data_IF_938850602553
#
_entry.id   IF_938850602553
#
_cell.length_a   1.000
_cell.length_b   1.000
_cell.length_c   1.000
_cell.angle_alpha   90.00
_cell.angle_beta   90.00
_cell.angle_gamma   90.00
#
_symmetry.space_group_name_H-M   'P 1'
#
loop_
_entity.id
_entity.type
_entity.pdbx_description
1 polymer ?
#
# COMPACT_ATOMS: atom_id res chain seq x y z
N UNK A 1 42.31 -38.54 56.72
CA UNK A 1 41.30 -38.39 58.22
C UNK A 1 40.56 -37.22 57.27
N UNK A 2 38.75 -37.37 57.30
CA UNK A 2 37.66 -36.75 56.67
C UNK A 2 38.01 -35.70 56.23
N UNK A 3 37.28 -35.48 55.38
CA UNK A 3 36.62 -34.60 54.08
C UNK A 3 35.26 -35.23 53.24
N UNK A 4 34.15 -35.39 54.00
CA UNK A 4 33.19 -35.35 52.74
C UNK A 4 32.59 -34.56 52.74
N UNK A 5 31.33 -34.29 52.22
CA UNK A 5 30.26 -33.24 51.48
C UNK A 5 30.16 -31.70 51.64
N UNK A 6 29.74 -31.57 49.79
CA UNK A 6 28.95 -31.15 49.53
C UNK A 6 28.50 -30.75 48.51
N UNK A 7 27.84 -31.74 47.41
CA UNK A 7 27.45 -31.58 46.11
C UNK A 7 26.27 -32.18 46.23
N UNK A 8 25.06 -30.99 46.19
CA UNK A 8 23.78 -31.92 46.31
C UNK A 8 22.31 -30.28 46.17
N UNK A 9 22.60 -29.32 45.86
CA UNK A 9 22.10 -28.01 45.97
C UNK A 9 21.90 -27.32 44.76
N UNK A 10 22.44 -27.53 43.91
CA UNK A 10 22.11 -26.73 42.47
C UNK A 10 21.79 -26.91 41.36
N UNK A 11 20.86 -28.06 41.43
CA UNK A 11 20.30 -29.00 39.73
C UNK A 11 18.80 -28.84 39.92
N UNK A 12 18.22 -28.65 41.50
CA UNK A 12 16.81 -28.76 41.78
C UNK A 12 16.31 -27.42 41.54
N UNK A 13 17.04 -26.23 41.43
CA UNK A 13 16.67 -24.64 41.39
C UNK A 13 16.43 -24.51 39.94
N UNK A 14 17.53 -25.11 38.88
CA UNK A 14 17.35 -24.76 37.99
C UNK A 14 16.00 -25.55 36.63
N UNK A 15 15.51 -26.22 37.48
CA UNK A 15 14.55 -27.17 36.49
C UNK A 15 12.64 -26.36 36.99
N UNK A 16 13.19 -26.41 38.29
CA UNK A 16 11.41 -25.49 38.19
C UNK A 16 11.20 -24.32 37.81
N UNK A 17 12.91 -23.25 37.74
CA UNK A 17 12.34 -21.99 36.82
C UNK A 17 12.20 -22.07 35.17
N UNK A 18 12.51 -23.35 34.33
CA UNK A 18 12.38 -23.90 32.82
C UNK A 18 10.76 -23.94 32.79
N UNK A 19 10.48 -24.92 33.57
CA UNK A 19 8.55 -25.19 33.89
C UNK A 19 8.04 -24.09 34.30
N UNK A 20 8.42 -23.18 35.04
CA UNK A 20 7.47 -21.90 35.13
C UNK A 20 7.36 -21.00 34.34
N UNK A 21 9.22 -21.01 33.33
CA UNK A 21 8.79 -20.21 32.41
C UNK A 21 7.84 -20.40 30.57
N UNK A 22 7.99 -22.28 30.64
CA UNK A 22 7.21 -22.86 29.53
C UNK A 22 6.33 -23.04 30.36
N UNK A 23 5.42 -22.98 31.11
CA UNK A 23 3.93 -22.60 31.69
C UNK A 23 3.66 -21.57 31.25
N UNK A 24 4.32 -20.38 31.88
CA UNK A 24 3.96 -19.13 31.61
C UNK A 24 3.75 -18.64 29.88
N UNK A 25 4.31 -19.20 29.25
CA UNK A 25 4.57 -19.13 27.76
C UNK A 25 3.19 -19.63 27.25
N UNK A 26 2.96 -21.03 27.59
CA UNK A 26 1.75 -21.88 27.15
C UNK A 26 0.64 -21.03 27.48
N UNK A 27 0.28 -20.10 28.50
CA UNK A 27 -0.89 -19.79 29.33
C UNK A 27 -0.48 -18.43 28.42
N UNK A 28 0.88 -17.25 28.12
CA UNK A 28 0.44 -16.09 27.04
C UNK A 28 -0.15 -16.66 25.77
N UNK A 29 -0.05 -17.53 25.17
CA UNK A 29 -0.15 -18.00 23.86
C UNK A 29 -1.66 -18.49 23.99
N UNK A 30 -2.16 -19.10 24.64
CA UNK A 30 -3.27 -19.48 25.37
C UNK A 30 -4.21 -18.31 25.19
N UNK A 31 -3.78 -17.17 26.29
CA UNK A 31 -4.73 -16.00 26.27
C UNK A 31 -4.43 -15.15 25.26
N UNK A 32 -3.92 -15.08 24.08
CA UNK A 32 -3.30 -14.62 22.84
C UNK A 32 -4.53 -15.30 21.72
N UNK A 33 -4.45 -16.72 21.69
CA UNK A 33 -5.43 -17.50 20.63
C UNK A 33 -6.93 -16.99 21.38
N UNK A 34 -7.39 -17.21 22.77
CA UNK A 34 -8.16 -16.81 22.92
C UNK A 34 -9.29 -15.46 22.40
N UNK A 35 -8.31 -14.10 22.68
CA UNK A 35 -8.51 -12.83 22.42
C UNK A 35 -8.87 -12.72 21.10
N UNK A 36 -7.88 -13.07 20.10
CA UNK A 36 -8.18 -13.47 18.58
C UNK A 36 -9.30 -13.95 18.24
N UNK A 37 -10.20 -15.18 18.72
CA UNK A 37 -11.43 -15.73 18.43
C UNK A 37 -12.51 -14.84 18.65
N UNK A 38 -12.09 -14.10 20.10
CA UNK A 38 -13.25 -13.02 20.72
C UNK A 38 -13.48 -12.07 19.46
N UNK A 39 -12.36 -11.23 19.21
CA UNK A 39 -12.01 -9.86 18.32
C UNK A 39 -12.93 -10.93 17.00
N UNK A 40 -12.81 -12.13 16.39
CA UNK A 40 -12.77 -12.19 15.33
C UNK A 40 -14.41 -12.88 15.55
N UNK A 41 -15.57 -13.11 16.49
CA UNK A 41 -16.61 -13.24 16.82
C UNK A 41 -17.35 -11.95 17.25
N UNK A 42 -16.75 -11.06 17.08
CA UNK A 42 -17.15 -9.67 17.46
C UNK A 42 -17.45 -9.56 15.95
N UNK A 43 -16.46 -9.40 15.00
CA UNK A 43 -16.24 -8.65 13.44
C UNK A 43 -17.51 -9.81 13.01
N UNK A 44 -17.53 -10.87 13.12
CA UNK A 44 -18.33 -11.67 12.37
C UNK A 44 -20.09 -11.09 12.61
N UNK A 45 -19.71 -11.21 14.38
CA UNK A 45 -21.31 -10.57 14.57
C UNK A 45 -22.18 -8.99 14.17
N UNK A 46 -20.79 -8.56 14.16
CA UNK A 46 -21.37 -7.28 13.20
C UNK A 46 -21.54 -6.97 11.61
N UNK A 47 -20.76 -7.84 11.20
CA UNK A 47 -20.78 -8.30 9.52
C UNK A 47 -22.46 -9.01 9.29
N UNK A 48 -22.93 -9.63 10.35
CA UNK A 48 -24.47 -10.37 10.06
C UNK A 48 -25.64 -9.45 10.53
N UNK A 49 -25.33 -8.23 11.89
CA UNK A 49 -26.19 -7.33 11.70
C UNK A 49 -26.09 -6.15 10.57
N UNK A 50 -25.18 -5.75 10.33
CA UNK A 50 -25.11 -5.07 8.74
C UNK A 50 -25.58 -5.26 7.76
N UNK A 51 -25.42 -7.20 7.60
CA UNK A 51 -26.14 -7.90 6.50
C UNK A 51 -27.64 -7.83 6.60
N UNK A 52 -28.43 -7.88 7.94
CA UNK A 52 -30.04 -7.95 8.20
C UNK A 52 -30.10 -6.12 7.62
N UNK A 53 -29.25 -5.81 8.27
CA UNK A 53 -29.86 -3.96 8.52
C UNK A 53 -30.16 -3.67 6.62
N UNK A 54 -28.82 -4.00 6.01
CA UNK A 54 -29.52 -4.03 4.28
C UNK A 54 -30.01 -4.12 3.62
N UNK A 55 -30.53 -5.70 4.63
CA UNK A 55 -31.77 -6.60 3.54
C UNK A 55 -32.93 -6.22 4.20
N UNK A 56 -32.96 -4.91 5.39
CA UNK A 56 -34.07 -4.50 5.67
C UNK A 56 -34.41 -3.22 5.01
N UNK A 57 -33.68 -2.38 4.44
CA UNK A 57 -33.22 -1.49 4.03
C UNK A 57 -34.18 -1.63 2.61
N UNK A 58 -33.42 -2.82 2.20
CA UNK A 58 -33.92 -2.94 0.34
C UNK A 58 -35.54 -3.80 0.53
N UNK A 59 -35.77 -4.38 1.22
CA UNK A 59 -37.40 -4.89 2.02
C UNK A 59 -38.52 -3.48 2.25
N UNK A 60 -38.09 -2.30 2.74
CA UNK A 60 -39.05 -1.20 2.62
C UNK A 60 -38.65 -0.33 1.15
N UNK A 61 -37.73 -0.32 0.29
CA UNK A 61 -38.00 -0.10 -0.99
C UNK A 61 -38.59 -0.22 -1.60
N UNK A 62 -39.06 -1.44 -1.93
CA UNK A 62 -39.52 -2.71 -2.71
C UNK A 62 -41.45 -1.87 -3.00
N UNK A 63 -41.91 -1.63 -1.85
CA UNK A 63 -43.55 -1.49 -1.49
C UNK A 63 -43.92 0.00 -1.93
N UNK A 64 -43.12 0.70 -2.63
CA UNK A 64 -44.42 1.84 -3.10
C UNK A 64 -43.54 1.99 -4.74
N UNK A 65 -44.26 1.32 -6.00
CA UNK A 65 -44.24 1.63 -6.75
C UNK A 65 -45.77 0.47 -7.94
N UNK A 66 -46.96 1.13 -7.47
CA UNK A 66 -47.74 0.70 -8.59
C UNK A 66 -48.89 1.70 -8.52
N UNK A 67 -48.96 2.35 -9.65
CA UNK A 67 -49.98 3.07 -10.48
C UNK A 67 -49.71 3.92 -11.33
N UNK A 68 -50.02 3.49 -13.00
CA UNK A 68 -50.58 4.09 -13.65
C UNK A 68 -49.92 5.67 -14.27
N UNK A 69 -49.49 5.52 -15.54
CA UNK A 69 -50.36 5.52 -16.77
C UNK A 69 -49.48 5.65 -18.05
N UNK A 70 -50.68 5.01 -18.94
CA UNK A 70 -49.89 4.78 -20.16
C UNK A 70 -49.57 6.41 -20.81
N UNK A 71 -48.17 6.10 -22.01
CA UNK A 71 -48.38 7.21 -23.43
C UNK A 71 -47.20 6.25 -23.54
N UNK A 72 -47.79 5.59 -24.89
CA UNK A 72 -46.67 5.01 -26.17
C UNK A 72 -46.48 6.60 -26.74
N UNK A 73 -45.56 6.27 -27.75
CA UNK A 73 -45.08 6.78 -28.57
C UNK A 73 -43.84 5.88 -29.75
N UNK A 74 -43.89 6.30 -30.49
CA UNK A 74 -43.64 5.15 -31.57
C UNK A 74 -42.33 5.75 -31.98
N UNK A 75 -41.39 4.59 -32.52
CA UNK A 75 -40.01 4.94 -33.40
C UNK A 75 -40.55 5.71 -34.87
N UNK A 76 -39.56 6.34 -34.94
CA UNK A 76 -39.50 6.30 -37.07
C UNK A 76 -38.27 6.42 -37.17
N UNK A 77 -37.20 5.83 -37.78
CA UNK A 77 -36.59 5.73 -38.38
C UNK A 77 -36.51 6.34 -39.87
N UNK A 78 -35.74 7.36 -40.24
CA UNK A 78 -35.28 7.73 -41.65
C UNK A 78 -34.00 7.82 -41.85
N UNK A 79 -33.39 7.32 -42.66
CA UNK A 79 -32.52 7.70 -43.50
C UNK A 79 -32.49 7.75 -45.04
N UNK A 80 -32.06 9.17 -45.19
CA UNK A 80 -31.31 9.51 -46.80
C UNK A 80 -30.68 10.59 -46.92
N UNK A 81 -29.66 10.62 -47.50
CA UNK A 81 -28.37 10.53 -48.84
C UNK A 81 -28.54 11.80 -49.55
N UNK A 82 -27.43 12.23 -49.54
CA UNK A 82 -27.19 12.88 -51.16
C UNK A 82 -26.79 14.58 -51.08
N UNK A 83 -26.40 15.75 -51.46
CA UNK A 83 -25.11 15.38 -52.54
C UNK A 83 -24.61 16.71 -53.07
N UNK A 84 -23.66 17.03 -53.53
CA UNK A 84 -23.58 17.99 -54.30
C UNK A 84 -22.68 19.66 -54.66
N UNK A 85 -21.26 19.34 -54.36
CA UNK A 85 -20.64 19.78 -55.31
C UNK A 85 -20.78 21.45 -55.93
N UNK A 86 -19.53 22.09 -55.89
CA UNK A 86 -18.77 23.06 -56.64
C UNK A 86 -18.72 24.63 -55.89
N UNK A 87 -17.20 24.97 -56.43
CA UNK A 87 -16.48 25.33 -57.05
C UNK A 87 -15.96 27.12 -57.05
N UNK A 88 -15.68 27.65 -56.97
CA UNK A 88 -14.45 28.33 -57.81
C UNK A 88 -13.40 29.08 -57.00
N UNK A 89 -12.09 29.16 -57.00
CA UNK A 89 -10.95 29.65 -57.97
C UNK A 89 -11.43 31.27 -57.47
N UNK A 90 -9.73 31.39 -57.35
CA UNK A 90 -9.09 33.10 -57.23
C UNK A 90 -7.63 32.61 -57.13
N UNK A 91 -6.95 33.00 -57.88
CA UNK A 91 -5.74 32.80 -58.47
C UNK A 91 -4.69 34.41 -58.15
N UNK A 92 -3.33 34.00 -57.74
CA UNK A 92 -2.29 34.98 -57.96
C UNK A 92 -1.50 35.80 -56.53
N UNK A 93 -0.34 35.72 -56.84
CA UNK A 93 0.48 35.84 -57.43
C UNK A 93 2.53 36.10 -56.44
N UNK A 94 3.20 34.96 -56.80
CA UNK A 94 4.74 34.90 -56.73
C UNK A 94 5.31 36.36 -55.74
N UNK A 95 6.43 36.03 -55.02
CA UNK A 95 7.52 36.27 -55.48
C UNK A 95 8.81 35.57 -54.61
N UNK A 96 9.43 35.45 -55.10
CA UNK A 96 10.76 34.28 -54.98
C UNK A 96 11.74 35.09 -53.93
N UNK A 97 12.53 34.34 -52.89
CA UNK A 97 13.30 34.70 -52.68
C UNK A 97 14.56 33.48 -52.10
N UNK A 98 15.24 33.59 -52.79
CA UNK A 98 16.54 32.06 -52.16
C UNK A 98 17.26 32.33 -51.46
N UNK A 99 17.28 31.26 -50.68
CA UNK A 99 18.53 30.86 -50.15
C UNK A 99 18.88 29.38 -49.78
N UNK A 100 19.74 28.92 -50.23
CA UNK A 100 19.74 27.15 -49.64
C UNK A 100 20.64 27.11 -48.35
N UNK A 101 20.10 25.98 -47.61
CA UNK A 101 20.58 25.62 -46.47
C UNK A 101 20.49 24.12 -46.29
N UNK A 102 21.01 23.53 -47.02
CA UNK A 102 21.23 22.20 -47.24
C UNK A 102 21.52 20.64 -46.14
N UNK A 103 20.61 21.38 -44.99
CA UNK A 103 20.63 20.47 -43.83
C UNK A 103 20.37 18.81 -44.26
N UNK A 104 20.60 17.91 -44.43
CA UNK A 104 20.71 16.34 -44.15
C UNK A 104 19.56 15.49 -42.85
N UNK A 105 18.67 16.22 -43.01
CA UNK A 105 17.26 15.22 -42.33
C UNK A 105 17.85 13.43 -42.29
N UNK A 106 18.71 13.18 -41.62
CA UNK A 106 19.25 11.83 -41.61
C UNK A 106 17.54 11.07 -40.94
N UNK A 107 16.75 10.61 -41.85
CA UNK A 107 15.45 9.88 -41.03
C UNK A 107 16.01 8.76 -40.47
N UNK A 108 16.73 8.78 -39.35
CA UNK A 108 16.01 7.50 -38.53
C UNK A 108 14.86 6.90 -38.80
N UNK A 109 14.97 5.70 -39.56
CA UNK A 109 13.95 5.04 -39.40
C UNK A 109 13.82 4.19 -37.99
N UNK A 110 13.41 4.27 -37.33
CA UNK A 110 13.58 3.08 -35.99
C UNK A 110 12.73 2.19 -36.47
N UNK A 111 13.09 0.94 -37.05
CA UNK A 111 11.84 -0.21 -37.16
C UNK A 111 11.53 -0.27 -35.20
N UNK A 112 10.49 0.14 -35.20
CA UNK A 112 9.40 -0.55 -33.66
C UNK A 112 9.77 -1.80 -33.96
N UNK A 113 10.56 -2.65 -33.37
CA UNK A 113 10.30 -3.56 -32.68
C UNK A 113 9.34 -4.16 -32.03
N UNK A 114 8.25 -4.92 -32.49
CA UNK A 114 6.72 -4.94 -32.05
C UNK A 114 7.59 -5.75 -30.39
N UNK A 115 7.80 -4.74 -29.22
CA UNK A 115 8.20 -5.64 -28.08
C UNK A 115 6.56 -5.49 -27.33
N UNK A 116 6.50 -7.48 -27.03
CA UNK A 116 5.85 -8.02 -26.68
C UNK A 116 6.23 -7.64 -24.99
N UNK A 117 4.54 -6.76 -24.53
CA UNK A 117 4.29 -6.34 -23.10
C UNK A 117 4.34 -7.87 -22.33
N UNK A 118 5.66 -8.09 -21.49
CA UNK A 118 5.68 -9.23 -20.28
C UNK A 118 4.44 -9.27 -19.90
N UNK A 119 3.90 -10.34 -19.78
CA UNK A 119 2.53 -10.74 -18.73
C UNK A 119 3.05 -11.58 -17.79
N UNK A 120 2.70 -11.32 -16.07
CA UNK A 120 2.73 -11.52 -14.85
C UNK A 120 2.04 -11.88 -14.03
N UNK A 121 1.87 -13.06 -13.76
CA UNK A 121 0.44 -13.66 -13.43
C UNK A 121 0.42 -13.71 -11.77
N UNK A 122 -0.33 -12.93 -11.17
CA UNK A 122 -0.02 -13.13 -9.68
C UNK A 122 -0.55 -13.65 -9.06
N UNK A 123 0.29 -14.62 -7.69
CA UNK A 123 -0.23 -15.45 -7.15
C UNK A 123 -1.34 -14.90 -5.82
N UNK A 124 -2.21 -16.10 -5.37
CA UNK A 124 -3.14 -15.80 -4.77
C UNK A 124 -2.43 -15.25 -3.46
N UNK A 125 -2.91 -14.17 -2.24
CA UNK A 125 -2.61 -13.97 -1.24
C UNK A 125 -2.65 -15.28 -0.16
N UNK A 126 -2.98 -15.98 -0.30
CA UNK A 126 -2.50 -17.41 0.49
C UNK A 126 -2.01 -18.63 0.11
N UNK A 127 -1.67 -18.04 -1.29
CA UNK A 127 -0.93 -19.00 -1.49
C UNK A 127 0.52 -19.07 -0.34
N UNK A 128 0.39 -18.43 0.64
CA UNK A 128 1.40 -18.56 1.82
C UNK A 128 0.63 -18.28 2.77
N UNK A 129 0.48 -19.36 3.57
CA UNK A 129 -0.53 -19.11 4.72
C UNK A 129 0.10 -18.35 5.50
N UNK A 130 -0.40 -17.63 6.40
CA UNK A 130 -0.80 -16.46 7.61
C UNK A 130 0.44 -17.64 8.86
N UNK A 131 0.12 -19.04 8.56
CA UNK A 131 1.35 -19.81 9.60
C UNK A 131 2.61 -20.31 8.75
N UNK A 132 2.95 -19.67 7.58
CA UNK A 132 3.95 -19.56 6.91
C UNK A 132 4.39 -20.97 6.49
N UNK A 133 2.86 -21.55 5.66
CA UNK A 133 3.32 -23.02 4.56
C UNK A 133 2.87 -22.27 3.27
N UNK A 134 3.50 -23.13 2.82
CA UNK A 134 2.83 -23.19 0.98
C UNK A 134 1.37 -24.19 1.20
N UNK A 135 0.82 -23.35 0.55
CA UNK A 135 -0.40 -23.92 0.53
C UNK A 135 -0.37 -24.51 -1.46
N UNK A 136 -1.66 -25.37 -1.21
CA UNK A 136 -1.91 -26.33 -2.97
C UNK A 136 -0.42 -26.40 -3.95
N UNK A 137 0.66 -26.83 -2.73
CA UNK A 137 2.03 -26.97 -3.86
C UNK A 137 2.16 -28.20 -5.07
N UNK A 138 1.06 -29.03 -5.14
CA UNK A 138 0.67 -29.56 -6.07
C UNK A 138 0.33 -28.80 -7.76
N UNK A 139 -0.84 -28.05 -6.97
CA UNK A 139 -1.46 -27.20 -7.56
C UNK A 139 -1.05 -26.08 -8.50
N UNK A 140 -0.65 -25.31 -7.95
CA UNK A 140 1.17 -24.28 -7.97
C UNK A 140 1.85 -25.17 -9.17
N UNK A 141 2.13 -26.03 -8.90
CA UNK A 141 3.12 -26.85 -9.78
C UNK A 141 2.49 -26.63 -11.22
N UNK A 142 1.85 -27.58 -11.54
CA UNK A 142 0.79 -27.77 -12.83
C UNK A 142 0.14 -26.22 -13.15
N UNK A 143 -0.16 -25.07 -12.06
CA UNK A 143 -0.49 -23.86 -12.74
C UNK A 143 0.67 -23.32 -13.51
N UNK A 144 2.19 -23.25 -12.73
CA UNK A 144 3.01 -22.82 -13.52
C UNK A 144 3.83 -22.92 -14.09
N UNK A 145 3.66 -24.65 -14.97
CA UNK A 145 3.63 -25.27 -16.10
C UNK A 145 2.95 -25.07 -17.26
N UNK A 146 1.80 -24.75 -16.75
CA UNK A 146 0.45 -24.24 -17.67
C UNK A 146 0.86 -22.54 -18.30
N UNK A 147 1.22 -21.57 -16.86
CA UNK A 147 1.71 -20.73 -17.58
C UNK A 147 2.91 -20.21 -18.05
N UNK A 148 4.21 -21.22 -17.87
CA UNK A 148 4.92 -21.60 -19.13
C UNK A 148 4.49 -21.84 -20.36
N UNK A 149 4.18 -22.84 -20.46
CA UNK A 149 3.07 -23.05 -21.75
C UNK A 149 2.25 -22.32 -22.73
N UNK A 150 1.51 -20.59 -21.87
CA UNK A 150 0.70 -20.03 -22.36
C UNK A 150 1.94 -19.16 -22.39
N UNK A 151 2.98 -18.86 -22.56
CA UNK A 151 4.15 -17.97 -22.56
C UNK A 151 4.09 -16.65 -21.82
N UNK A 152 3.31 -16.91 -20.73
CA UNK A 152 3.46 -15.81 -19.42
C UNK A 152 4.86 -15.81 -18.86
N UNK A 153 5.37 -14.49 -18.82
CA UNK A 153 6.43 -14.42 -18.46
C UNK A 153 7.53 -14.81 -17.13
N UNK A 154 6.54 -14.23 -16.03
CA UNK A 154 6.56 -15.01 -14.62
C UNK A 154 5.52 -15.00 -13.57
N UNK A 155 5.58 -14.97 -12.30
CA UNK A 155 4.58 -14.77 -11.40
C UNK A 155 5.30 -13.65 -10.77
N UNK A 156 4.33 -12.80 -10.31
CA UNK A 156 4.01 -11.94 -8.84
C UNK A 156 3.62 -12.37 -7.84
N UNK A 157 5.05 -12.28 -6.60
CA UNK A 157 4.75 -12.93 -5.04
C UNK A 157 4.95 -11.85 -4.40
N UNK A 158 3.97 -11.65 -3.38
CA UNK A 158 3.68 -10.92 -2.73
C UNK A 158 4.48 -11.69 -1.26
N UNK A 159 5.32 -10.84 -0.43
CA UNK A 159 6.32 -11.35 0.18
C UNK A 159 5.86 -10.70 1.74
N UNK A 160 5.00 -10.85 2.76
CA UNK A 160 4.72 -9.97 3.49
C UNK A 160 5.51 -10.34 4.67
N UNK A 161 5.85 -9.04 5.49
CA UNK A 161 6.54 -9.04 6.70
C UNK A 161 6.13 -9.48 8.12
N UNK A 162 4.92 -9.71 8.43
CA UNK A 162 4.01 -10.01 9.01
C UNK A 162 4.10 -11.92 9.27
N UNK A 163 4.48 -12.52 8.22
CA UNK A 163 4.31 -13.59 8.03
C UNK A 163 5.85 -14.41 8.72
N UNK A 164 6.79 -13.41 7.68
CA UNK A 164 8.42 -14.26 7.98
C UNK A 164 8.78 -13.97 9.82
N UNK A 165 8.82 -12.92 9.96
CA UNK A 165 9.33 -11.79 11.32
C UNK A 165 8.53 -11.89 12.12
N UNK A 166 8.77 -13.00 12.77
CA UNK A 166 7.59 -13.73 14.18
C UNK A 166 8.41 -13.27 15.38
N UNK A 167 9.58 -13.25 15.18
CA UNK A 167 10.35 -12.29 16.69
C UNK A 167 11.47 -11.39 16.03
N UNK A 168 11.77 -10.73 16.61
CA UNK A 168 12.69 -9.18 15.89
C UNK A 168 13.73 -9.86 15.69
N UNK A 169 14.00 -9.56 14.16
CA UNK A 169 15.44 -10.23 13.67
C UNK A 169 15.59 -11.34 13.67
N UNK A 170 14.38 -12.23 13.49
CA UNK A 170 14.30 -13.79 13.51
C UNK A 170 13.36 -14.00 12.10
N UNK A 171 13.91 -14.48 10.64
CA UNK A 171 13.39 -14.60 9.27
C UNK A 171 13.15 -16.11 9.10
N UNK A 172 11.65 -16.70 9.22
CA UNK A 172 11.49 -17.74 8.66
C UNK A 172 11.00 -17.65 7.24
N UNK A 173 11.54 -18.50 6.35
CA UNK A 173 12.06 -17.83 5.06
C UNK A 173 11.13 -19.54 4.58
N UNK A 174 11.05 -20.27 4.97
CA UNK A 174 10.47 -21.47 4.58
C UNK A 174 9.46 -21.81 3.44
N UNK A 175 8.38 -21.00 3.91
CA UNK A 175 7.31 -21.44 2.91
C UNK A 175 7.70 -20.65 1.53
N UNK A 176 8.38 -19.47 1.36
CA UNK A 176 9.13 -18.83 0.33
C UNK A 176 9.85 -20.09 -0.32
N UNK A 177 10.92 -20.27 0.47
CA UNK A 177 12.15 -21.52 -0.34
C UNK A 177 11.61 -22.35 -0.64
N UNK A 178 10.04 -23.20 -0.57
CA UNK A 178 8.88 -24.15 -0.99
C UNK A 178 8.74 -23.72 -2.11
N UNK A 179 8.55 -22.36 -2.51
CA UNK A 179 7.57 -21.94 -3.04
C UNK A 179 8.87 -21.71 -5.07
N UNK A 180 9.84 -21.18 -4.53
CA UNK A 180 11.23 -20.71 -5.20
C UNK A 180 11.50 -22.28 -6.00
N UNK A 181 11.68 -23.04 -5.06
CA UNK A 181 11.86 -24.41 -5.27
C UNK A 181 11.10 -24.66 -6.53
N UNK A 182 9.77 -24.73 -6.31
CA UNK A 182 8.80 -24.97 -7.73
C UNK A 182 9.06 -24.32 -8.61
N UNK A 183 9.19 -23.08 -8.96
CA UNK A 183 9.46 -22.26 -9.75
C UNK A 183 10.64 -22.72 -10.40
N UNK A 184 11.90 -23.09 -9.84
CA UNK A 184 13.38 -23.15 -10.33
C UNK A 184 13.15 -24.77 -10.88
N UNK A 185 12.02 -25.65 -10.50
CA UNK A 185 12.08 -26.78 -11.09
C UNK A 185 11.24 -26.59 -12.31
N UNK A 186 10.14 -25.40 -12.80
CA UNK A 186 9.18 -25.15 -13.57
C UNK A 186 10.30 -25.07 -15.03
N UNK A 187 11.49 -24.17 -14.40
CA UNK A 187 12.00 -23.59 -15.29
C UNK A 187 11.36 -22.39 -16.16
N UNK A 188 11.84 -20.95 -16.61
CA UNK A 188 11.44 -19.73 -17.87
C UNK A 188 10.56 -19.29 -17.29
N UNK A 189 10.21 -19.31 -16.14
CA UNK A 189 9.80 -18.35 -15.69
C UNK A 189 10.05 -17.12 -14.39
N UNK A 190 10.28 -15.92 -14.74
CA UNK A 190 10.70 -15.11 -13.83
C UNK A 190 9.89 -14.76 -12.43
N UNK A 191 10.06 -13.79 -11.57
CA UNK A 191 9.51 -13.56 -10.41
C UNK A 191 9.51 -12.37 -10.27
N UNK A 192 8.68 -11.49 -10.11
CA UNK A 192 8.58 -10.40 -9.25
C UNK A 192 7.64 -10.18 -7.65
N UNK A 193 8.78 -9.84 -7.28
CA UNK A 193 8.39 -10.05 -5.68
C UNK A 193 7.77 -8.41 -5.06
N UNK A 194 6.85 -8.67 -4.59
CA UNK A 194 6.27 -7.66 -3.84
C UNK A 194 6.64 -7.41 -2.33
N UNK A 195 7.45 -6.64 -1.64
CA UNK A 195 7.61 -6.31 -0.44
C UNK A 195 6.65 -5.71 0.16
N UNK A 196 5.71 -6.34 1.21
CA UNK A 196 4.32 -5.99 1.93
C UNK A 196 4.32 -5.78 3.43
N UNK A 197 4.72 -4.67 3.58
CA UNK A 197 5.06 -3.76 5.10
C UNK A 197 3.60 -3.15 5.78
N UNK A 198 2.30 -3.67 5.32
CA UNK A 198 0.88 -4.02 5.53
C UNK A 198 0.68 -4.63 6.01
N UNK A 199 -0.37 -4.32 6.89
CA UNK A 199 -2.13 -5.83 6.57
C UNK A 199 -2.63 -5.80 5.60
N UNK A 200 -2.86 -7.02 5.55
CA UNK A 200 -3.67 -7.03 3.68
C UNK A 200 -4.60 -8.56 4.41
N UNK A 201 -5.99 -8.12 4.14
CA UNK A 201 -7.20 -8.69 3.83
C UNK A 201 -7.00 -10.48 2.58
N UNK A 202 -6.32 -11.26 3.15
CA UNK A 202 -6.10 -12.16 2.02
C UNK A 202 -7.35 -12.95 1.44
N UNK A 203 -8.05 -12.37 0.67
CA UNK A 203 -9.28 -12.37 0.13
C UNK A 203 -9.96 -11.48 -0.57
N UNK A 204 -10.01 -11.29 -1.83
CA UNK A 204 -11.57 -10.14 -2.32
C UNK A 204 -12.34 -10.49 -1.86
N UNK A 205 -13.46 -9.85 -2.20
CA UNK A 205 -14.64 -9.71 -1.58
C UNK A 205 -15.49 -10.72 -1.14
N UNK A 206 -14.56 -12.20 -1.22
CA UNK A 206 -15.13 -13.32 -1.18
C UNK A 206 -15.06 -14.11 0.41
N UNK A 207 -14.76 -13.36 0.94
CA UNK A 207 -14.81 -13.58 2.68
C UNK A 207 -13.89 -15.05 3.29
N UNK A 208 -13.28 -15.35 2.61
CA UNK A 208 -11.82 -16.11 3.34
C UNK A 208 -11.28 -16.26 4.34
N UNK A 209 -11.48 -14.66 4.84
CA UNK A 209 -10.77 -15.01 6.34
C UNK A 209 -9.49 -14.76 6.55
N UNK A 210 -8.65 -14.96 5.84
CA UNK A 210 -6.76 -15.03 5.52
C UNK A 210 -6.61 -13.49 5.86
N UNK A 211 -6.15 -13.34 6.74
CA UNK A 211 -5.58 -11.60 6.94
C UNK A 211 -4.19 -11.63 7.68
N UNK A 212 -3.14 -11.25 6.98
CA UNK A 212 -2.08 -11.05 6.99
C UNK A 212 -1.72 -9.86 7.97
N UNK A 213 -1.19 -10.22 9.15
CA UNK A 213 -1.04 -8.77 9.32
C UNK A 213 0.57 -8.29 9.37
N UNK A 214 0.61 -7.02 10.31
CA UNK A 214 1.98 -6.80 10.23
C UNK A 214 2.60 -7.89 11.76
N UNK A 215 3.79 -7.95 11.98
CA UNK A 215 4.56 -8.95 12.76
C UNK A 215 3.48 -8.75 14.23
N UNK A 216 3.06 -9.67 14.80
CA UNK A 216 2.45 -9.82 16.35
C UNK A 216 3.49 -9.03 17.32
N UNK A 217 4.67 -8.80 17.36
CA UNK A 217 5.45 -7.93 18.24
C UNK A 217 5.45 -6.47 18.09
N UNK A 218 5.25 -6.06 16.97
CA UNK A 218 4.76 -4.99 16.53
C UNK A 218 3.45 -4.03 17.09
N UNK A 219 2.59 -5.02 17.05
CA UNK A 219 1.00 -4.70 17.43
C UNK A 219 1.32 -5.03 19.50
N UNK A 220 1.84 -5.50 19.55
CA UNK A 220 2.22 -6.34 21.28
C UNK A 220 2.73 -4.47 21.76
N UNK A 221 3.89 -4.25 20.84
CA UNK A 221 4.26 -2.80 21.68
C UNK A 221 3.34 -1.80 21.58
N UNK A 222 2.98 -1.71 20.13
CA UNK A 222 1.91 -0.54 20.52
C UNK A 222 1.11 -0.34 21.57
N UNK A 223 0.87 -1.63 22.18
CA UNK A 223 -0.33 -2.17 23.03
C UNK A 223 -0.45 -2.13 24.13
N UNK A 224 0.96 -2.15 24.50
CA UNK A 224 1.96 -2.67 26.15
C UNK A 224 0.48 -1.03 26.97
N UNK A 225 0.43 -1.24 27.78
CA UNK A 225 0.09 -0.13 28.95
C UNK A 225 1.43 0.43 29.57
N UNK A 226 1.30 1.95 29.66
CA UNK A 226 2.39 2.67 30.66
C UNK A 226 3.46 3.20 29.66
N UNK A 227 4.06 3.12 30.10
CA UNK A 227 5.53 4.20 29.27
C UNK A 227 6.12 3.06 28.39
N UNK A 228 5.73 1.83 28.91
CA UNK A 228 6.52 0.59 27.39
C UNK A 228 5.48 0.51 26.11
N UNK A 229 4.51 0.81 26.06
CA UNK A 229 3.50 0.81 25.36
C UNK A 229 3.56 2.20 24.16
N UNK A 230 3.47 2.03 23.05
CA UNK A 230 3.67 3.16 22.19
C UNK A 230 2.43 3.33 20.80
N UNK A 231 1.18 3.32 21.52
CA UNK A 231 0.08 3.08 20.47
C UNK A 231 -0.16 4.55 19.17
N UNK A 232 0.96 5.87 19.87
CA UNK A 232 1.69 6.23 18.40
C UNK A 232 2.00 5.94 17.45
N UNK A 233 2.24 4.59 17.23
CA UNK A 233 3.43 3.68 16.58
C UNK A 233 2.26 3.82 14.99
N UNK A 234 0.91 3.74 15.14
CA UNK A 234 0.39 3.85 14.14
C UNK A 234 -0.63 5.09 13.61
N UNK A 235 -0.69 5.63 12.46
CA UNK A 235 -1.64 6.69 12.26
C UNK A 235 -2.76 6.81 13.17
N UNK A 236 -3.37 8.18 13.28
CA UNK A 236 -4.84 8.63 13.81
C UNK A 236 -5.31 9.82 13.42
N UNK A 237 -6.74 9.72 12.87
CA UNK A 237 -7.40 10.47 12.52
C UNK A 237 -8.09 11.48 13.36
N UNK A 238 -9.00 12.97 12.41
CA UNK A 238 -9.46 13.75 13.63
C UNK A 238 -10.18 12.91 14.54
N UNK A 239 -10.92 11.76 14.09
CA UNK A 239 -12.22 11.02 15.10
C UNK A 239 -11.11 10.56 16.50
N UNK A 240 -10.08 10.17 16.15
CA UNK A 240 -9.25 9.39 16.93
C UNK A 240 -9.22 7.94 16.89
N UNK A 241 -9.61 7.62 15.56
CA UNK A 241 -9.90 6.33 15.11
C UNK A 241 -8.76 5.91 14.56
N UNK A 242 -7.56 5.12 15.04
CA UNK A 242 -6.20 4.34 14.84
C UNK A 242 -6.21 3.13 13.34
N UNK A 243 -5.36 3.65 12.61
CA UNK A 243 -5.27 2.45 11.24
C UNK A 243 -3.75 1.89 11.55
N UNK A 244 -3.98 0.75 12.50
CA UNK A 244 -3.44 -0.38 12.46
C UNK A 244 -2.51 -1.34 11.47
N UNK A 245 -3.07 -1.09 10.39
CA UNK A 245 -2.42 -2.01 9.08
C UNK A 245 -1.27 -1.85 9.14
N UNK A 246 -0.31 -0.46 9.21
CA UNK A 246 0.68 0.44 8.93
C UNK A 246 1.08 0.85 9.59
N UNK A 247 2.52 1.35 9.88
CA UNK A 247 3.14 1.85 10.47
C UNK A 247 2.96 3.26 10.32
N UNK A 248 2.74 4.51 10.90
CA UNK A 248 3.04 5.84 10.37
C UNK A 248 4.18 6.07 10.07
N UNK A 249 4.55 6.94 8.57
CA UNK A 249 5.38 6.88 7.90
C UNK A 249 5.72 8.65 9.01
N UNK A 250 5.48 9.25 9.81
CA UNK A 250 6.14 10.02 10.83
C UNK A 250 6.85 9.39 11.80
N UNK A 251 6.59 8.20 12.29
CA UNK A 251 6.97 7.70 13.43
C UNK A 251 8.52 6.31 12.80
N UNK A 252 8.48 6.29 11.51
CA UNK A 252 9.28 5.48 10.83
C UNK A 252 11.22 5.65 11.39
N UNK A 253 11.20 6.67 11.05
CA UNK A 253 12.21 6.97 11.52
C UNK A 253 12.77 6.85 13.05
N UNK A 254 12.49 7.03 13.54
CA UNK A 254 12.65 6.88 14.97
C UNK A 254 13.05 5.64 16.21
N UNK A 255 14.28 5.80 15.92
CA UNK A 255 15.68 4.71 16.33
C UNK A 255 14.93 3.77 17.24
N UNK A 256 14.60 4.69 18.36
CA UNK A 256 14.15 3.64 20.05
C UNK A 256 12.72 3.22 19.72
N UNK A 257 11.99 3.03 18.23
CA UNK A 257 11.04 2.40 17.90
C UNK A 257 10.54 0.86 18.42
N UNK A 258 11.49 -0.05 17.99
CA UNK A 258 11.51 -1.29 17.24
C UNK A 258 12.33 -1.97 18.15
N UNK A 259 12.10 -2.94 19.03
CA UNK A 259 13.51 -4.08 19.48
C UNK A 259 14.02 -4.76 18.31
N UNK A 260 15.71 -4.49 19.05
CA UNK A 260 16.45 -6.04 17.88
C UNK A 260 16.41 -6.82 18.59
N UNK A 261 16.66 -8.48 17.94
CA UNK A 261 16.61 -9.79 18.99
C UNK A 261 17.04 -10.27 20.23
N UNK A 262 18.03 -9.02 20.42
CA UNK A 262 18.86 -9.02 21.91
C UNK A 262 17.89 -8.50 23.14
N UNK A 263 16.74 -7.66 22.87
CA UNK A 263 16.22 -7.01 23.19
C UNK A 263 16.27 -6.18 24.12
N UNK A 264 17.35 -5.62 23.42
CA UNK A 264 17.96 -4.23 24.87
C UNK A 264 18.35 -3.10 23.46
N UNK A 265 18.85 -3.40 22.47
CA UNK A 265 18.76 -2.15 21.18
C UNK A 265 17.27 -1.75 20.43
N UNK A 266 17.65 -0.89 20.31
CA UNK A 266 15.88 -0.84 19.30
C UNK A 266 16.93 -0.16 18.11
N UNK A 267 16.10 0.06 16.66
CA UNK A 267 15.70 0.49 15.53
C UNK A 267 14.72 0.85 15.36
N UNK A 268 14.36 1.88 14.10
CA UNK A 268 13.70 2.42 13.37
C UNK A 268 12.58 1.39 12.52
N UNK A 269 11.57 1.61 11.92
CA UNK A 269 10.83 0.79 11.07
C UNK A 269 11.37 1.00 9.73
N UNK A 270 11.94 1.80 9.31
CA UNK A 270 12.91 1.95 8.18
C UNK A 270 14.00 0.72 8.16
N UNK A 271 14.63 0.77 9.18
CA UNK A 271 15.99 -0.28 9.27
C UNK A 271 15.09 -1.09 9.43
N UNK A 272 14.72 -2.13 10.00
CA UNK A 272 13.11 -3.07 9.91
C UNK A 272 13.04 -3.48 8.28
N UNK A 273 12.75 -2.16 7.51
CA UNK A 273 12.05 -2.67 6.55
C UNK A 273 13.51 -3.17 5.80
N UNK A 274 14.85 -2.25 6.06
CA UNK A 274 15.78 -2.65 4.93
C UNK A 274 16.75 -3.78 5.36
N UNK A 275 16.43 -4.27 6.55
CA UNK A 275 16.70 -5.68 7.48
C UNK A 275 16.32 -6.84 6.71
N UNK A 276 14.78 -6.66 6.61
CA UNK A 276 13.87 -7.57 5.85
C UNK A 276 14.35 -7.88 4.56
N UNK A 277 14.44 -7.02 3.54
CA UNK A 277 14.75 -6.74 2.26
C UNK A 277 16.11 -7.48 2.06
N UNK A 278 17.07 -6.93 2.96
CA UNK A 278 18.87 -7.62 2.97
C UNK A 278 18.37 -8.99 3.33
N UNK A 279 17.46 -9.53 4.28
CA UNK A 279 17.58 -10.98 5.03
C UNK A 279 17.22 -12.01 3.19
N UNK A 280 15.78 -11.43 2.91
CA UNK A 280 15.55 -11.93 1.67
C UNK A 280 16.32 -12.11 0.82
N UNK A 281 17.42 -11.41 0.57
CA UNK A 281 18.05 -10.99 -0.68
C UNK A 281 19.42 -12.13 -0.58
N UNK A 282 19.85 -12.06 1.14
CA UNK A 282 20.95 -13.22 1.28
C UNK A 282 20.09 -14.38 1.21
N UNK A 283 18.90 -14.79 1.68
CA UNK A 283 18.23 -16.26 1.56
C UNK A 283 18.30 -16.47 0.20
N UNK A 284 17.46 -15.87 -0.63
CA UNK A 284 17.54 -15.95 -2.37
C UNK A 284 18.55 -15.66 -3.41
N UNK A 285 19.47 -15.45 -3.07
CA UNK A 285 20.66 -15.11 -3.35
C UNK A 285 20.81 -15.79 -4.99
N UNK A 286 20.67 -17.09 -4.99
CA UNK A 286 21.01 -17.96 -6.40
C UNK A 286 19.46 -17.10 -7.18
N UNK A 287 18.88 -16.88 -6.91
CA UNK A 287 17.33 -16.39 -7.92
C UNK A 287 17.43 -14.67 -8.34
N UNK A 288 18.32 -14.24 -7.51
CA UNK A 288 19.07 -12.82 -8.36
C UNK A 288 20.12 -12.78 -8.71
N UNK A 289 20.85 -14.28 -8.45
CA UNK A 289 22.33 -14.41 -9.70
C UNK A 289 22.18 -14.57 -10.61
N UNK A 290 21.11 -15.75 -10.74
CA UNK A 290 20.62 -16.42 -12.17
C UNK A 290 19.31 -15.69 -12.99
N UNK A 291 18.95 -14.05 -12.56
CA UNK A 291 18.14 -13.37 -12.57
C UNK A 291 16.82 -14.04 -13.20
N UNK A 292 16.51 -15.13 -12.41
CA UNK A 292 14.79 -15.61 -11.50
C UNK A 292 14.26 -14.42 -11.22
N UNK A 293 14.74 -13.32 -10.26
CA UNK A 293 13.76 -12.49 -9.42
C UNK A 293 14.66 -11.27 -10.43
N UNK A 294 13.84 -10.47 -10.90
CA UNK A 294 14.42 -9.75 -12.30
C UNK A 294 13.13 -8.15 -11.61
N UNK A 295 11.99 -8.20 -10.81
CA UNK A 295 11.66 -7.04 -10.29
C UNK A 295 11.35 -7.02 -8.69
N UNK A 296 11.62 -6.26 -8.10
CA UNK A 296 11.12 -5.49 -6.33
C UNK A 296 10.07 -4.24 -6.18
N UNK A 297 8.86 -5.03 -6.43
CA UNK A 297 8.15 -3.83 -5.90
C UNK A 297 8.18 -3.78 -4.38
N UNK A 298 8.38 -2.47 -3.98
CA UNK A 298 8.30 -1.90 -2.60
C UNK A 298 7.32 -1.57 -1.87
N UNK A 299 6.19 -2.05 -1.02
CA UNK A 299 5.27 -1.45 -0.19
C UNK A 299 5.18 -0.64 1.04
N UNK A 300 4.73 0.59 0.22
CA UNK A 300 4.82 2.09 0.81
C UNK A 300 3.46 2.48 1.75
N UNK A 301 2.47 1.34 2.08
CA UNK A 301 1.22 1.81 2.81
C UNK A 301 0.15 1.16 2.17
N UNK A 302 -1.06 1.37 3.15
CA UNK A 302 -2.06 0.49 2.42
C UNK A 302 -2.34 -0.44 1.21
N UNK A 303 -2.08 -1.60 1.13
CA UNK A 303 -2.05 -2.56 0.24
C UNK A 303 -0.95 -1.76 -0.75
N UNK A 304 0.09 -1.75 -0.15
CA UNK A 304 1.26 -1.56 -0.62
C UNK A 304 1.35 -0.42 -1.61
N UNK A 305 0.41 0.77 -1.93
CA UNK A 305 0.23 1.74 -2.16
C UNK A 305 1.04 3.00 -1.52
N UNK A 306 1.95 3.83 -2.48
CA UNK A 306 2.43 4.87 -1.96
C UNK A 306 0.79 5.71 -1.20
N UNK A 307 0.19 5.81 -0.25
CA UNK A 307 -0.37 6.40 0.12
C UNK A 307 -0.80 6.44 1.59
N UNK A 308 -1.56 7.83 2.17
CA UNK A 308 -1.60 7.64 3.67
C UNK A 308 -3.24 6.30 3.81
N UNK A 309 -3.44 6.07 4.85
CA UNK A 309 -4.95 5.35 5.04
C UNK A 309 -5.89 6.01 5.55
N UNK A 310 -6.49 6.84 4.19
CA UNK A 310 -7.35 7.84 4.16
C UNK A 310 -8.56 7.19 4.39
N UNK A 311 -9.21 6.03 4.40
CA UNK A 311 -10.21 4.97 4.03
C UNK A 311 -10.25 3.78 4.55
N UNK A 312 -10.82 3.60 6.06
CA UNK A 312 -10.68 2.52 7.17
C UNK A 312 -11.97 1.85 6.18
N UNK A 313 -11.93 0.62 5.86
CA UNK A 313 -12.44 -0.49 5.31
C UNK A 313 -13.83 -0.58 6.00
N UNK A 314 -13.55 -0.47 7.72
CA UNK A 314 -14.94 -1.17 8.12
C UNK A 314 -15.88 0.48 8.48
N UNK A 315 -15.50 1.29 8.26
CA UNK A 315 -16.07 2.90 8.13
C UNK A 315 -16.25 3.65 6.92
N UNK A 316 -15.36 3.64 6.14
CA UNK A 316 -15.59 4.23 5.11
C UNK A 316 -16.66 4.02 3.87
N UNK A 317 -17.48 4.57 2.99
CA UNK A 317 -18.52 4.72 2.17
C UNK A 317 -18.11 5.31 0.97
N UNK A 318 -18.03 4.58 -0.31
CA UNK A 318 -17.75 6.00 -1.57
C UNK A 318 -19.42 6.34 -1.68
N UNK A 319 -19.38 7.77 -2.02
CA UNK A 319 -18.40 8.52 -2.00
C UNK A 319 -17.22 9.61 -1.13
N UNK A 320 -17.25 9.18 0.44
CA UNK A 320 -16.71 9.92 1.50
C UNK A 320 -15.45 10.60 0.89
N UNK A 321 -15.00 11.49 1.60
CA UNK A 321 -13.95 12.35 1.60
C UNK A 321 -12.60 11.40 1.53
N UNK A 322 -13.03 10.42 3.14
CA UNK A 322 -11.87 10.17 3.83
C UNK A 322 -11.05 11.40 4.90
N UNK A 323 -10.39 10.62 5.33
CA UNK A 323 -9.36 11.61 6.97
C UNK A 323 -8.35 11.59 6.54
N UNK A 324 -7.76 12.53 6.71
CA UNK A 324 -6.56 13.16 7.09
C UNK A 324 -5.57 12.69 8.33
N UNK A 325 -4.70 11.81 8.12
CA UNK A 325 -3.67 10.97 9.15
C UNK A 325 -2.54 11.71 9.49
N UNK A 326 -3.17 12.50 10.70
CA UNK A 326 -2.14 13.63 11.26
C UNK A 326 -2.57 14.16 12.59
N UNK A 327 -2.87 13.15 13.57
CA UNK A 327 -3.37 13.58 14.44
C UNK A 327 -2.65 12.65 15.84
N UNK A 328 -1.78 11.73 15.14
CA UNK A 328 -0.50 10.84 15.95
C UNK A 328 0.66 12.01 16.75
N UNK A 329 1.19 11.43 17.50
CA UNK A 329 1.99 12.53 18.45
C UNK A 329 3.16 12.72 17.37
N UNK A 330 3.35 11.74 16.33
CA UNK A 330 4.96 12.51 15.60
C UNK A 330 4.52 13.18 14.77
N UNK A 331 3.33 13.01 13.90
CA UNK A 331 2.67 13.45 12.68
C UNK A 331 2.22 14.48 13.54
N UNK A 332 1.69 15.47 14.61
CA UNK A 332 1.96 16.51 15.56
C UNK A 332 3.19 17.36 15.43
N UNK A 333 3.94 16.81 15.79
CA UNK A 333 5.37 16.91 15.61
C UNK A 333 5.71 17.52 14.62
N UNK A 334 5.76 16.54 13.60
CA UNK A 334 5.99 17.02 11.98
C UNK A 334 5.55 18.05 11.89
N UNK A 335 4.35 18.56 11.78
CA UNK A 335 3.40 19.73 11.58
C UNK A 335 3.90 21.01 12.05
N UNK A 336 4.40 20.66 13.38
CA UNK A 336 4.50 21.95 14.12
C UNK A 336 6.15 22.17 13.60
N UNK A 337 6.91 21.23 13.73
CA UNK A 337 8.56 21.60 13.02
C UNK A 337 7.91 22.30 11.89
N UNK A 338 7.64 21.86 10.64
CA UNK A 338 7.36 22.46 9.51
C UNK A 338 6.81 23.77 9.43
N UNK A 339 5.98 23.88 10.47
CA UNK A 339 5.06 25.13 10.80
C UNK A 339 6.49 26.31 11.21
N UNK A 340 6.89 25.99 12.17
CA UNK A 340 8.37 26.99 12.54
C UNK A 340 9.58 27.10 11.46
N UNK A 341 9.58 25.90 10.78
CA UNK A 341 10.60 26.33 9.61
C UNK A 341 10.01 27.36 8.74
N UNK A 342 8.45 27.74 8.46
CA UNK A 342 8.23 29.14 7.34
C UNK A 342 7.64 30.00 7.93
N UNK A 343 7.90 29.90 9.59
CA UNK A 343 7.51 31.34 10.42
C UNK A 343 6.07 31.16 10.74
N UNK A 344 5.65 30.50 10.45
CA UNK A 344 3.84 30.23 10.85
C UNK A 344 3.59 29.25 11.72
N UNK A 345 3.94 29.02 13.05
CA UNK A 345 4.21 28.67 14.35
C UNK A 345 2.20 28.27 14.13
N UNK A 346 1.75 29.28 14.17
CA UNK A 346 0.23 28.51 14.62
C UNK A 346 -0.70 27.82 13.99
N UNK A 347 -0.16 27.42 12.59
CA UNK A 347 -0.61 26.80 11.75
C UNK A 347 0.26 24.87 11.95
N UNK A 348 0.90 24.84 12.82
CA UNK A 348 1.39 23.28 12.96
C UNK A 348 1.03 22.83 14.55
N UNK A 349 -0.66 23.38 14.10
CA UNK A 349 -1.00 23.03 15.72
C UNK A 349 -2.03 21.57 15.52
N UNK A 350 -2.43 21.61 14.62
CA UNK A 350 -3.36 20.65 14.23
C UNK A 350 -3.35 20.57 13.03
N UNK A 351 -4.44 19.45 12.07
CA UNK A 351 -4.91 19.20 10.89
C UNK A 351 -6.57 20.19 10.83
N UNK A 352 -6.28 20.19 8.93
CA UNK A 352 -8.03 21.55 8.93
C UNK A 352 -8.68 20.34 9.69
N UNK A 353 -9.48 21.32 10.75
CA UNK A 353 -11.02 21.10 11.65
C UNK A 353 -11.78 20.76 10.32
N UNK A 354 -12.12 21.69 9.50
CA UNK A 354 -13.20 21.46 8.42
C UNK A 354 -13.16 21.09 7.60
N UNK A 355 -12.20 20.42 7.26
CA UNK A 355 -12.77 18.92 6.35
C UNK A 355 -13.70 17.89 6.11
N UNK A 356 -14.05 17.68 7.42
CA UNK A 356 -15.49 17.18 7.49
C UNK A 356 -15.10 15.68 8.04
N UNK A 357 -15.93 14.74 8.27
CA UNK A 357 -15.91 13.25 8.68
C UNK A 357 -15.74 12.55 7.19
N UNK A 358 -15.44 11.07 7.67
CA UNK A 358 -14.59 10.14 6.59
C UNK A 358 -15.74 9.97 5.27
N UNK A 359 -16.78 9.93 6.04
CA UNK A 359 -17.80 9.41 4.79
C UNK A 359 -18.75 11.28 4.63
N UNK A 360 -18.30 12.39 4.77
CA UNK A 360 -19.01 13.26 4.67
C UNK A 360 -19.00 13.47 2.95
N UNK A 361 -19.89 13.99 2.18
CA UNK A 361 -19.54 14.44 0.78
C UNK A 361 -18.85 15.90 0.40
N UNK A 362 -17.58 15.49 -0.63
CA UNK A 362 -17.12 16.77 -0.62
C UNK A 362 -17.76 18.43 -1.01
N UNK A 363 -18.75 18.04 -2.19
CA UNK A 363 -19.31 19.45 -2.42
C UNK A 363 -19.64 20.02 -1.16
N UNK A 364 -20.13 19.91 0.05
CA UNK A 364 -20.62 20.07 1.29
C UNK A 364 -19.64 20.37 2.19
N UNK A 365 -18.67 19.57 2.14
CA UNK A 365 -17.61 20.00 3.14
C UNK A 365 -17.03 21.62 2.94
N UNK A 366 -16.48 21.93 4.30
CA UNK A 366 -16.31 23.56 4.33
C UNK A 366 -14.76 23.34 4.02
N UNK A 367 -13.93 22.36 3.79
CA UNK A 367 -12.74 22.17 2.99
C UNK A 367 -12.71 22.13 1.88
N UNK A 368 -13.30 21.20 1.52
CA UNK A 368 -13.24 20.67 0.26
C UNK A 368 -14.12 21.13 -0.93
N UNK A 369 -15.06 22.22 -0.76
CA UNK A 369 -16.01 22.86 -1.61
C UNK A 369 -14.99 23.52 -2.33
N UNK A 370 -15.68 23.89 -3.60
CA UNK A 370 -15.17 24.68 -5.01
C UNK A 370 -14.46 26.03 -4.50
N UNK A 371 -15.24 27.03 -3.33
CA UNK A 371 -14.40 27.80 -2.86
C UNK A 371 -14.20 27.91 -0.94
N UNK A 372 -13.92 26.66 -0.96
CA UNK A 372 -13.57 25.97 0.26
C UNK A 372 -12.03 26.55 0.63
N UNK A 373 -11.85 26.13 2.41
CA UNK A 373 -10.88 26.34 2.88
C UNK A 373 -9.71 25.62 1.78
N UNK A 374 -9.32 25.00 1.38
CA UNK A 374 -8.37 24.19 0.56
C UNK A 374 -7.69 24.62 -0.21
N UNK A 375 -8.37 26.18 -0.70
CA UNK A 375 -7.82 27.16 -1.34
C UNK A 375 -6.97 28.50 -0.43
N UNK A 376 -7.47 28.41 0.62
CA UNK A 376 -6.61 29.66 1.57
C UNK A 376 -4.93 29.34 1.73
N UNK A 377 -4.17 30.15 2.23
CA UNK A 377 -3.10 30.03 2.58
C UNK A 377 -2.40 28.76 3.39
N UNK A 378 -3.60 28.40 4.49
CA UNK A 378 -3.29 27.72 5.56
C UNK A 378 -3.46 26.27 4.76
N UNK A 379 -4.77 26.21 3.92
CA UNK A 379 -5.17 24.69 3.20
C UNK A 379 -3.67 24.78 2.68
N UNK A 380 -3.60 25.56 1.64
CA UNK A 380 -2.05 24.92 0.82
C UNK A 380 -0.87 24.79 1.64
N UNK A 381 -0.81 25.37 2.69
CA UNK A 381 0.21 25.01 3.35
C UNK A 381 0.09 23.63 4.09
N UNK A 382 -0.89 23.56 4.57
CA UNK A 382 -1.48 21.89 5.14
C UNK A 382 -1.30 20.79 3.85
N UNK A 383 -1.78 20.60 3.08
CA UNK A 383 -1.65 19.97 2.05
C UNK A 383 -0.27 19.91 1.47
N UNK A 384 0.51 20.75 1.21
CA UNK A 384 1.34 20.79 0.58
C UNK A 384 2.54 19.87 1.74
N UNK A 385 2.64 20.03 3.15
CA UNK A 385 3.47 19.44 4.15
C UNK A 385 2.68 17.87 4.25
N UNK A 386 1.43 17.82 4.10
CA UNK A 386 0.91 16.64 3.79
C UNK A 386 1.48 15.36 2.74
N UNK A 387 1.31 15.97 1.67
CA UNK A 387 1.91 15.55 0.36
C UNK A 387 3.61 15.30 0.16
N UNK A 388 4.24 16.42 0.53
CA UNK A 388 5.93 16.24 1.22
C UNK A 388 5.99 15.20 1.65
N UNK A 389 5.83 15.26 2.88
CA UNK A 389 5.69 13.81 3.95
C UNK A 389 5.78 12.28 3.13
N UNK A 390 4.60 12.31 2.59
CA UNK A 390 4.18 11.37 1.54
C UNK A 390 5.58 11.01 0.46
N UNK A 391 5.60 11.53 0.16
CA UNK A 391 6.91 11.95 -0.79
C UNK A 391 8.61 11.31 -0.35
N UNK A 392 8.77 12.17 0.82
CA UNK A 392 9.75 11.56 1.56
C UNK A 392 10.05 10.41 2.17
N UNK A 393 8.79 9.81 2.33
CA UNK A 393 8.55 8.22 2.99
C UNK A 393 8.98 7.57 1.67
N UNK A 394 8.25 7.52 0.67
CA UNK A 394 8.41 7.15 -0.52
C UNK A 394 9.98 7.40 -1.11
N UNK A 395 10.68 8.38 -0.92
CA UNK A 395 11.81 7.99 -1.15
C UNK A 395 13.15 7.74 -0.23
N UNK A 396 12.60 7.44 1.22
CA UNK A 396 13.11 6.54 2.18
C UNK A 396 13.32 5.09 1.73
N UNK A 397 11.91 4.45 1.57
CA UNK A 397 11.63 3.13 1.22
C UNK A 397 12.79 2.75 -0.03
N UNK A 398 12.87 3.62 -0.93
CA UNK A 398 13.06 3.37 -2.54
C UNK A 398 14.65 3.30 -2.04
N UNK A 399 15.37 4.02 -0.93
CA UNK A 399 16.75 4.17 -0.69
C UNK A 399 17.19 3.44 0.10
N UNK A 400 16.37 2.80 1.41
CA UNK A 400 16.15 1.64 1.96
C UNK A 400 16.37 0.11 0.85
N UNK A 401 15.61 0.26 -0.31
CA UNK A 401 15.49 -1.11 -0.75
C UNK A 401 16.75 -0.83 -1.90
N UNK A 402 17.12 0.52 -2.57
CA UNK A 402 18.24 0.59 -3.09
C UNK A 402 19.79 -0.05 -2.68
N UNK A 403 19.84 0.19 -0.96
CA UNK A 403 20.79 -0.32 -0.30
C UNK A 403 20.46 -2.05 -0.26
N UNK A 404 19.96 -2.45 0.41
CA UNK A 404 18.78 -3.90 0.29
C UNK A 404 19.34 -4.59 -0.79
N UNK A 405 18.87 -3.94 -1.77
CA UNK A 405 19.17 -5.24 -3.23
C UNK A 405 19.87 -4.85 -4.02
N UNK A 406 19.88 -3.43 -4.63
CA UNK A 406 20.40 -3.14 -5.79
C UNK A 406 22.21 -2.57 -5.88
N UNK A 407 22.14 -2.35 -4.55
CA UNK A 407 24.16 -2.33 -4.49
C UNK A 407 24.56 -4.01 -4.69
N UNK A 408 24.08 -4.68 -4.56
CA UNK A 408 24.76 -6.17 -4.93
C UNK A 408 23.63 -6.92 -6.23
N UNK A 409 22.92 -6.53 -6.31
CA UNK A 409 21.91 -6.86 -7.81
C UNK A 409 21.27 -5.38 -8.43
N UNK A 410 22.56 -4.69 -9.41
CA UNK A 410 22.15 -3.50 -10.01
C UNK A 410 20.43 -3.82 -11.41
N UNK A 411 21.01 -4.75 -11.65
CA UNK A 411 19.84 -5.13 -12.78
C UNK A 411 18.15 -5.68 -12.35
N UNK A 412 18.16 -5.23 -11.18
CA UNK A 412 16.87 -5.55 -10.44
C UNK A 412 15.97 -4.53 -10.51
N UNK A 413 14.55 -4.92 -11.44
CA UNK A 413 13.71 -3.53 -11.33
C UNK A 413 13.65 -3.16 -9.94
N UNK A 414 13.41 -1.97 -9.44
CA UNK A 414 12.59 -1.34 -7.97
C UNK A 414 11.28 -0.73 -8.99
N UNK A 415 10.42 -0.85 -8.40
CA UNK A 415 8.60 -0.50 -8.61
C UNK A 415 8.42 -0.02 -7.29
N UNK A 416 7.56 0.93 -7.07
CA UNK A 416 6.40 1.71 -6.28
C UNK A 416 5.46 1.88 -6.69
N UNK A 417 4.41 1.33 -6.13
CA UNK A 417 2.55 1.21 -6.33
C UNK A 417 2.24 2.92 -6.19
N UNK A 418 1.84 3.42 -6.95
CA UNK A 418 0.87 4.32 -7.26
C UNK A 418 -0.76 4.42 -6.96
N UNK A 419 -1.31 5.25 -6.30
CA UNK A 419 -2.80 4.45 -5.97
C UNK A 419 -3.30 5.39 -7.00
N UNK A 420 -4.47 4.20 -7.25
CA UNK A 420 -5.44 4.42 -8.65
C UNK A 420 -6.60 5.22 -7.66
N UNK A 421 -6.99 6.60 -8.51
CA UNK A 421 -7.48 7.23 -8.06
C UNK A 421 -8.92 7.24 -8.94
N UNK A 422 -9.16 6.74 -9.05
CA UNK A 422 -10.71 6.31 -9.78
C UNK A 422 -12.16 6.43 -8.84
N UNK A 423 -11.53 7.89 -8.13
CA UNK A 423 -12.76 8.41 -7.09
C UNK A 423 -13.27 9.33 -7.82
N UNK A 424 -14.90 9.47 -6.90
CA UNK A 424 -15.85 10.44 -7.42
C UNK A 424 -14.63 12.17 -7.75
N UNK A 425 -14.84 12.68 -9.02
CA UNK A 425 -13.89 14.15 -9.21
C UNK A 425 -15.09 14.85 -9.28
N UNK A 426 -16.08 15.20 -8.81
CA UNK A 426 -16.85 16.09 -8.76
C UNK A 426 -16.74 17.60 -8.25
N UNK A 427 -15.64 17.47 -7.17
CA UNK A 427 -14.95 18.65 -6.81
C UNK A 427 -14.06 18.97 -7.22
N UNK A 428 -13.58 20.13 -7.26
CA UNK A 428 -11.83 20.86 -7.89
C UNK A 428 -11.01 20.68 -6.95
N UNK A 429 -11.41 20.56 -5.79
CA UNK A 429 -10.13 19.74 -4.69
C UNK A 429 -10.02 18.11 -4.58
N UNK A 430 -10.65 17.14 -5.35
CA UNK A 430 -10.59 16.20 -5.17
C UNK A 430 -10.02 15.66 -3.88
N UNK A 431 -11.34 15.60 -3.06
CA UNK A 431 -11.27 15.60 -1.46
C UNK A 431 -10.32 13.88 -1.27
N UNK A 432 -10.91 12.89 -2.03
CA UNK A 432 -10.15 11.80 -2.08
C UNK A 432 -8.88 11.42 -1.91
N UNK A 433 -8.44 12.35 -3.06
CA UNK A 433 -6.90 12.04 -3.35
C UNK A 433 -6.44 13.19 -2.55
N UNK A 434 -6.44 14.21 -1.98
CA UNK A 434 -6.15 14.88 -0.89
C UNK A 434 -5.83 14.37 0.16
N UNK A 435 -6.93 13.37 0.60
CA UNK A 435 -6.55 12.56 1.93
C UNK A 435 -5.91 11.19 1.92
N UNK A 436 -5.77 10.93 0.96
CA UNK A 436 -4.62 10.13 0.16
C UNK A 436 -2.85 10.41 0.09
N UNK A 437 -2.79 12.04 0.06
CA UNK A 437 -2.08 12.49 0.19
C UNK A 437 -1.43 13.19 -1.21
N UNK A 438 -2.45 12.93 -1.94
CA UNK A 438 -2.21 13.67 -3.66
C UNK A 438 -2.95 15.10 -3.73
N UNK A 439 -2.90 15.60 -2.78
CA UNK A 439 -3.46 16.70 -3.43
C UNK A 439 -3.55 17.56 -4.86
N UNK A 440 -4.61 18.42 -5.02
CA UNK A 440 -4.50 19.58 -5.59
C UNK A 440 -3.92 20.67 -5.70
N UNK A 441 -3.11 21.55 -5.87
CA UNK A 441 -2.65 22.97 -5.78
C UNK A 441 -3.10 24.02 -6.44
N UNK A 442 -3.16 25.25 -5.50
CA UNK A 442 -4.10 26.20 -6.12
C UNK A 442 -2.28 26.59 -7.02
N UNK A 443 -1.14 26.24 -6.94
CA UNK A 443 0.08 26.92 -7.88
C UNK A 443 -0.44 25.71 -8.90
N UNK A 444 -0.81 26.34 -10.15
CA UNK A 444 -0.54 25.39 -11.24
C UNK A 444 0.25 24.69 -11.82
N UNK A 445 1.91 25.46 -11.41
CA UNK A 445 3.01 24.45 -11.95
C UNK A 445 3.56 23.21 -11.02
N UNK A 446 2.36 22.98 -10.04
CA UNK A 446 2.73 21.53 -9.35
C UNK A 446 1.71 20.70 -9.26
N UNK A 447 1.92 19.54 -9.63
CA UNK A 447 1.06 18.42 -9.77
C UNK A 447 1.63 17.22 -8.81
N UNK A 448 0.76 16.36 -7.83
CA UNK A 448 1.36 15.61 -6.51
C UNK A 448 1.49 14.49 -7.39
N UNK A 449 0.97 13.79 -8.90
CA UNK A 449 1.49 13.09 -9.59
C UNK A 449 2.85 12.90 -10.19
N UNK A 450 3.09 14.12 -11.01
CA UNK A 450 4.67 14.73 -11.37
C UNK A 450 5.34 14.79 -10.40
N UNK A 451 5.37 15.17 -9.27
CA UNK A 451 6.04 15.46 -8.22
C UNK A 451 6.61 13.53 -7.67
N UNK A 452 5.63 12.84 -7.44
CA UNK A 452 5.72 11.26 -7.50
C UNK A 452 6.30 10.78 -8.44
N UNK A 453 5.83 11.06 -9.76
CA UNK A 453 6.69 10.37 -10.74
C UNK A 453 8.58 10.85 -10.95
N UNK A 454 8.63 12.04 -10.39
CA UNK A 454 9.96 12.77 -9.98
C UNK A 454 10.66 12.12 -9.03
N UNK A 455 10.19 11.52 -7.94
CA UNK A 455 10.80 10.79 -6.90
C UNK A 455 10.50 9.63 -7.28
N UNK A 456 10.51 9.00 -8.29
CA UNK A 456 10.47 7.79 -8.69
C UNK A 456 11.94 7.44 -9.76
N UNK A 457 11.72 8.35 -10.58
CA UNK A 457 13.11 8.53 -11.12
C UNK A 457 14.19 8.91 -10.69
N UNK A 458 14.46 10.09 -9.49
CA UNK A 458 15.42 10.33 -8.83
C UNK A 458 16.12 8.78 -8.45
N UNK A 459 15.07 8.12 -7.81
CA UNK A 459 15.68 7.15 -7.63
C UNK A 459 15.98 5.65 -8.50
N UNK A 460 15.41 6.33 -9.41
CA UNK A 460 15.70 4.68 -11.08
C UNK A 460 14.64 3.86 -10.53
N UNK A 461 13.59 4.19 -10.08
CA UNK A 461 12.75 3.55 -9.74
C UNK A 461 11.13 3.45 -10.96
N UNK A 462 10.68 2.21 -10.78
CA UNK A 462 9.35 2.60 -12.45
C UNK A 462 8.02 2.72 -11.31
N UNK A 463 7.19 3.11 -11.57
CA UNK A 463 5.47 3.23 -11.50
C UNK A 463 5.10 2.09 -11.58
N UNK A 464 4.51 1.29 -10.61
CA UNK A 464 3.15 0.59 -10.87
C UNK A 464 1.70 1.30 -10.26
N UNK A 465 0.93 0.57 -10.97
CA UNK A 465 -0.65 1.33 -11.25
C UNK A 465 -1.67 -0.05 -11.07
N UNK A 466 -1.97 -0.27 -10.23
CA UNK A 466 -3.34 -1.33 -9.93
C UNK A 466 -4.06 -0.94 -10.95
N UNK A 467 -4.47 -1.68 -12.11
CA UNK A 467 -5.64 -1.44 -13.19
C UNK A 467 -7.04 -1.49 -12.16
N UNK A 468 -8.17 -0.43 -12.39
CA UNK A 468 -9.04 -0.67 -12.27
C UNK A 468 -9.56 -1.59 -13.00
N UNK A 469 -10.85 -2.31 -12.15
CA UNK A 469 -11.67 -2.69 -13.17
C UNK A 469 -12.38 -1.78 -14.06
N UNK A 470 -12.46 -2.06 -15.45
CA UNK A 470 -13.17 -1.09 -16.23
C UNK A 470 -14.84 -1.67 -16.02
N UNK A 471 -15.59 -1.37 -15.20
CA UNK A 471 -16.93 -1.44 -15.10
C UNK A 471 -17.74 -0.41 -16.18
#
# INVERSE_FOLDING_TARGET
MSALCSCGARTTLRATTNEKNVASQKKASLFARTNSQHFLKQQQQRRRRQRNDAFCVRAESSGEEERDDRHRVVATTTTEREGGASSSSGRRTSSQTTSDDNTKRTTIKKKKKNEIIPLFCRLAPDAISITNFLTKSKALKVGFDALRVAGVRGVHVTVFWGIVENEPQVYDWQAYEELFAIVDKVGELEVSVEFAFHARECGGNDGDGCTASLPVWVHEIASREGKEGNPELFYMDQSGLRENAVISLFAEGDESLLPTGDGKTFRSANQCYEEFMASFVNTFEKYFANGTITTATIGAGPNGELRYPAFPEDVWVFPGVGSFQVNDKYALKALQEYANERNCSDWGKSGPHDAGEVNDFGPVSHFFQDNGSWRTDYGQFFLTFYHDQLMKHGERMLQSANRAIREKYSDVALEMRLPNTYWWNHCESRPAQATSGYPRFTDQSRDAYDEAMAMLFRNNAHASVQGGELG
#
